data_IF_723855959771
#
_entry.id   IF_723855959771
#
_cell.length_a   1.000
_cell.length_b   1.000
_cell.length_c   1.000
_cell.angle_alpha   90.00
_cell.angle_beta   90.00
_cell.angle_gamma   90.00
#
_symmetry.space_group_name_H-M   'P 1'
#
loop_
_entity.id
_entity.type
_entity.pdbx_description
1 polymer ?
#
# COMPACT_ATOMS: atom_id res chain seq x y z
N UNK A 1 6.43 -0.73 -22.38
CA UNK A 1 5.05 -0.71 -21.43
C UNK A 1 5.91 0.01 -19.84
N UNK A 2 5.62 1.37 -19.33
CA UNK A 2 6.01 1.17 -17.89
C UNK A 2 5.53 0.50 -16.51
N UNK A 3 6.59 0.01 -15.93
CA UNK A 3 6.16 -1.51 -15.15
C UNK A 3 5.45 -1.45 -14.43
N UNK A 4 4.55 -1.69 -13.92
CA UNK A 4 3.57 -1.71 -13.29
C UNK A 4 4.01 -1.57 -11.46
N UNK A 5 3.59 -0.83 -10.83
CA UNK A 5 4.22 -0.85 -9.70
C UNK A 5 3.57 -2.20 -8.39
N UNK A 6 4.31 -2.42 -7.64
CA UNK A 6 3.29 -3.70 -6.74
C UNK A 6 2.38 -2.99 -6.06
N UNK A 7 2.82 -1.69 -5.10
CA UNK A 7 2.42 -1.30 -4.06
C UNK A 7 2.49 0.45 -4.19
N UNK A 8 0.84 0.96 -4.26
CA UNK A 8 0.53 2.05 -4.10
C UNK A 8 0.23 2.64 -2.85
N UNK A 9 1.04 4.34 -2.23
CA UNK A 9 0.53 4.63 -1.63
C UNK A 9 -1.00 5.53 -2.10
N UNK A 10 -1.71 5.94 -0.72
CA UNK A 10 -3.29 6.27 -0.79
C UNK A 10 -3.31 7.77 -2.31
N UNK A 11 -1.90 8.14 -2.02
CA UNK A 11 -1.51 9.31 -2.47
C UNK A 11 -1.47 9.08 -4.39
N UNK A 12 -0.78 8.10 -4.07
CA UNK A 12 -0.14 7.93 -5.36
C UNK A 12 -1.13 6.91 -6.57
N UNK A 13 -2.02 6.51 -5.74
CA UNK A 13 -2.93 5.44 -6.51
C UNK A 13 -3.84 6.31 -7.66
N UNK A 14 -3.98 5.56 -8.35
CA UNK A 14 -5.27 6.51 -9.56
C UNK A 14 -6.55 5.70 -9.37
N UNK A 15 -7.38 6.39 -8.75
CA UNK A 15 -8.77 5.87 -8.63
C UNK A 15 -9.71 5.25 -9.85
N UNK A 16 -9.21 5.03 -11.01
CA UNK A 16 -9.69 4.79 -11.86
C UNK A 16 -9.42 3.27 -12.08
N UNK A 17 -8.47 2.43 -11.32
CA UNK A 17 -7.59 1.65 -11.33
C UNK A 17 -8.47 0.74 -10.57
N UNK A 18 -9.78 0.28 -10.39
CA UNK A 18 -9.87 -0.50 -9.42
C UNK A 18 -10.01 -1.79 -9.31
N UNK A 19 -9.76 -2.63 -10.78
CA UNK A 19 -9.33 -4.19 -11.04
C UNK A 19 -7.71 -3.80 -10.66
N UNK A 20 -6.84 -2.92 -10.25
CA UNK A 20 -5.54 -3.53 -9.71
C UNK A 20 -5.79 -3.28 -8.40
N UNK A 21 -6.62 -1.95 -7.72
CA UNK A 21 -6.38 -1.81 -6.26
C UNK A 21 -7.08 -2.27 -5.67
N UNK A 22 -8.52 -2.75 -6.05
CA UNK A 22 -9.67 -3.40 -5.24
C UNK A 22 -10.65 -2.15 -5.06
N UNK A 23 -11.47 -2.40 -4.83
CA UNK A 23 -13.04 -1.35 -4.15
C UNK A 23 -12.35 -0.62 -2.99
N UNK A 24 -11.81 -1.32 -2.16
CA UNK A 24 -11.15 -0.67 -0.88
C UNK A 24 -10.09 0.31 -1.20
N UNK A 25 -9.27 -0.05 -1.92
CA UNK A 25 -8.19 0.93 -2.30
C UNK A 25 -8.47 1.91 -2.99
N UNK A 26 -9.35 1.90 -4.13
CA UNK A 26 -9.48 2.68 -4.83
C UNK A 26 -10.51 3.77 -3.57
N UNK A 27 -11.44 3.12 -3.05
CA UNK A 27 -12.40 4.13 -2.32
C UNK A 27 -11.01 5.28 -0.65
N UNK A 28 -9.91 4.68 -0.64
CA UNK A 28 -9.45 4.81 0.11
C UNK A 28 -8.43 6.19 -0.78
N UNK A 29 -7.72 5.75 -1.57
CA UNK A 29 -7.07 6.73 -2.58
C UNK A 29 -8.28 7.84 -2.97
N UNK A 30 -9.83 8.11 -3.40
CA UNK A 30 -10.50 8.92 -3.57
C UNK A 30 -10.46 10.05 -2.24
N UNK A 31 -10.98 9.53 -1.22
CA UNK A 31 -10.80 10.04 0.12
C UNK A 31 -9.81 10.69 0.52
N UNK A 32 -8.67 10.54 0.11
CA UNK A 32 -7.17 10.65 0.39
C UNK A 32 -7.29 12.07 -0.68
N UNK A 33 -7.68 11.87 -1.74
CA UNK A 33 -7.29 13.02 -3.13
C UNK A 33 -8.26 13.96 -2.92
N UNK A 34 -9.79 13.73 -2.10
CA UNK A 34 -10.42 14.53 -1.59
C UNK A 34 -10.39 15.12 -0.29
N UNK A 35 -8.80 14.93 -0.04
CA UNK A 35 -8.66 16.14 1.10
C UNK A 35 -9.10 15.48 2.67
N UNK A 36 -10.41 14.70 2.89
CA UNK A 36 -10.43 13.99 3.66
C UNK A 36 -9.86 13.56 4.82
N UNK A 37 -9.47 12.86 6.03
CA UNK A 37 -8.96 13.09 7.17
C UNK A 37 -8.95 11.22 7.42
N UNK A 38 -8.25 10.82 6.02
CA UNK A 38 -7.37 9.40 6.14
C UNK A 38 -6.47 9.16 6.50
N UNK A 39 -5.99 8.15 7.28
CA UNK A 39 -4.63 7.77 7.81
C UNK A 39 -3.92 7.10 6.96
N UNK A 40 -2.77 7.63 6.88
CA UNK A 40 -1.56 7.49 5.62
C UNK A 40 -1.89 5.73 5.35
N UNK A 41 -1.28 5.73 4.39
CA UNK A 41 -1.39 4.27 4.18
C UNK A 41 -0.98 3.98 2.46
N UNK A 42 -1.16 2.25 2.48
CA UNK A 42 -0.59 2.00 0.93
C UNK A 42 -1.69 0.92 0.33
N UNK A 43 -1.46 0.38 -0.99
CA UNK A 43 -2.49 -0.83 -1.08
C UNK A 43 -1.20 -1.33 -1.42
N UNK A 44 -1.66 -3.17 -1.67
CA UNK A 44 -0.88 -3.84 -2.14
C UNK A 44 -1.62 -4.60 -3.65
N UNK A 45 -1.35 -4.22 -4.87
CA UNK A 45 -1.94 -5.03 -5.67
C UNK A 45 -2.72 -6.00 -5.87
N UNK A 46 -3.67 -6.12 -6.90
CA UNK A 46 -4.52 -7.65 -6.95
C UNK A 46 -3.11 -8.38 -7.95
N UNK A 47 -2.94 -7.68 -8.67
CA UNK A 47 -1.62 -8.37 -9.34
C UNK A 47 -0.59 -9.09 -9.04
N UNK A 48 -0.08 -8.67 -7.82
CA UNK A 48 0.69 -9.04 -6.37
C UNK A 48 0.42 -10.25 -5.68
N UNK A 49 -1.36 -10.42 -5.78
CA UNK A 49 -1.84 -11.50 -5.50
C UNK A 49 -2.18 -12.92 -5.87
N UNK A 50 -2.01 -12.37 -7.66
CA UNK A 50 -1.73 -13.71 -9.15
C UNK A 50 -0.20 -13.94 -8.83
N UNK A 51 0.52 -13.04 -8.83
CA UNK A 51 1.84 -14.12 -9.06
C UNK A 51 2.27 -14.55 -7.57
N UNK A 52 1.75 -14.34 -6.61
CA UNK A 52 1.66 -15.16 -5.09
C UNK A 52 1.14 -16.42 -5.64
N UNK A 53 0.11 -16.70 -6.13
CA UNK A 53 -0.24 -18.20 -6.58
C UNK A 53 0.25 -18.78 -7.53
N UNK A 54 0.80 -17.79 -8.96
CA UNK A 54 1.15 -18.53 -9.58
C UNK A 54 3.18 -18.74 -9.53
N UNK A 55 3.33 -18.14 -8.25
CA UNK A 55 5.25 -18.40 -8.13
C UNK A 55 4.42 -19.83 -6.69
N UNK A 56 3.71 -20.65 -6.93
CA UNK A 56 3.52 -21.69 -5.66
C UNK A 56 3.18 -20.49 -4.00
N UNK A 57 2.66 -20.23 -4.38
CA UNK A 57 2.33 -19.36 -2.96
C UNK A 57 3.56 -18.46 -2.06
N UNK A 58 4.18 -18.12 -3.11
CA UNK A 58 5.58 -17.33 -2.94
C UNK A 58 5.46 -16.35 -3.31
N UNK A 59 5.91 -14.71 -2.31
CA UNK A 59 5.92 -13.32 -2.72
C UNK A 59 7.00 -12.89 -3.72
N UNK A 60 6.74 -12.44 -4.92
CA UNK A 60 7.72 -11.72 -5.56
C UNK A 60 8.74 -11.04 -4.86
N UNK A 61 10.32 -11.02 -5.36
CA UNK A 61 10.90 -10.48 -4.67
C UNK A 61 11.03 -9.04 -4.33
N UNK A 62 10.25 -8.40 -5.28
CA UNK A 62 10.17 -7.06 -5.31
C UNK A 62 9.34 -6.41 -4.28
N UNK A 63 8.11 -7.63 -4.03
CA UNK A 63 7.21 -6.51 -2.92
C UNK A 63 7.53 -6.28 -1.65
N UNK A 64 7.80 -6.92 -0.83
CA UNK A 64 8.65 -6.56 0.33
C UNK A 64 9.55 -5.48 0.45
N UNK A 65 10.34 -4.80 -0.61
CA UNK A 65 11.15 -3.70 -0.55
C UNK A 65 10.44 -2.54 -0.99
N UNK A 66 9.52 -2.81 -1.89
CA UNK A 66 8.37 -1.88 -1.74
C UNK A 66 7.46 -1.44 -0.67
N UNK A 67 6.90 -2.35 -0.35
CA UNK A 67 5.90 -2.32 1.48
C UNK A 67 6.93 -1.14 2.22
N UNK A 68 7.95 -1.81 2.30
CA UNK A 68 9.12 -0.69 3.43
C UNK A 68 9.13 0.19 3.48
N UNK A 69 9.19 0.60 1.98
CA UNK A 69 9.52 1.78 1.47
C UNK A 69 8.49 3.02 1.55
N UNK A 70 7.21 1.95 1.35
CA UNK A 70 5.92 2.81 1.89
C UNK A 70 5.23 2.87 3.72
N UNK A 71 6.15 2.38 4.27
CA UNK A 71 5.97 2.03 5.57
C UNK A 71 7.01 3.24 6.24
N UNK A 72 8.16 3.63 5.44
CA UNK A 72 9.02 4.47 5.86
C UNK A 72 7.98 6.15 5.28
N UNK A 73 7.14 5.93 4.38
CA UNK A 73 6.66 7.24 4.50
C UNK A 73 5.58 7.25 5.03
N UNK A 74 4.97 5.94 5.32
CA UNK A 74 4.20 6.39 6.64
C UNK A 74 4.88 6.80 8.24
N UNK A 75 5.92 6.46 8.36
CA UNK A 75 6.81 7.18 9.50
C UNK A 75 6.86 8.29 9.59
N UNK A 76 7.28 9.18 8.06
CA UNK A 76 7.40 10.15 8.49
C UNK A 76 6.35 11.26 8.29
N UNK A 77 5.33 10.75 7.93
CA UNK A 77 4.26 11.74 7.75
C UNK A 77 3.89 11.67 9.33
N UNK A 78 3.81 10.32 9.98
CA UNK A 78 2.75 10.16 11.56
C UNK A 78 4.07 10.53 12.31
N UNK A 79 5.21 10.94 11.94
CA UNK A 79 6.15 10.63 13.41
C UNK A 79 6.62 9.64 14.17
N UNK A 80 5.73 8.59 13.72
CA UNK A 80 5.95 7.28 14.42
C UNK A 80 7.17 6.26 13.85
N UNK A 81 7.77 5.49 14.57
CA UNK A 81 9.14 4.17 13.63
C UNK A 81 8.16 2.79 13.77
N UNK A 82 8.60 2.52 13.18
CA UNK A 82 7.89 0.53 12.68
C UNK A 82 9.10 0.19 13.68
N UNK A 83 8.30 -0.86 14.58
CA UNK A 83 9.30 -1.90 15.06
C UNK A 83 9.86 -1.06 16.01
N UNK A 84 9.42 0.52 16.89
CA UNK A 84 9.82 1.27 18.13
C UNK A 84 9.18 0.43 19.02
N UNK A 85 10.01 0.67 20.42
CA UNK A 85 8.98 0.08 21.77
C UNK A 85 9.09 1.55 22.49
N UNK A 86 9.07 2.82 21.92
CA UNK A 86 8.78 4.01 22.37
C UNK A 86 7.88 5.11 21.43
N UNK A 87 7.54 4.67 20.31
CA UNK A 87 6.65 5.75 20.04
C UNK A 87 6.74 4.88 18.09
N UNK A 88 5.48 3.35 18.66
CA UNK A 88 5.20 2.38 17.85
C UNK A 88 4.47 3.09 16.71
N UNK A 89 4.65 2.16 15.37
CA UNK A 89 3.87 2.81 14.03
C UNK A 89 3.16 1.75 14.01
N UNK A 90 1.65 1.48 14.34
CA UNK A 90 0.91 0.45 14.56
C UNK A 90 -0.27 0.33 13.14
N UNK A 91 -0.21 -0.82 12.34
CA UNK A 91 -0.53 -0.44 11.13
C UNK A 91 -2.14 -1.53 11.16
N UNK A 92 -3.59 -1.36 10.35
CA UNK A 92 -4.12 -2.43 10.18
C UNK A 92 -3.87 -3.22 8.81
N UNK A 93 -4.54 -4.23 8.60
CA UNK A 93 -4.29 -4.89 7.31
C UNK A 93 -5.20 -5.66 7.16
N UNK A 94 -5.73 -5.12 5.58
CA UNK A 94 -7.42 -5.17 4.92
C UNK A 94 -7.31 -6.03 3.71
N UNK A 95 -8.59 -6.76 3.43
CA UNK A 95 -8.51 -7.47 2.04
C UNK A 95 -8.97 -6.13 1.36
#
# INVERSE_FOLDING_TARGET
>A
MAKLKSVYSFEEANSKNRMLLGGKGVGLSEMTRLKLSVPPGFTITTQVCNQYYENGRKLPKNVIPEVMRNITKIEKKTGKKWNSANNPLLVSVRS
#
